data_IF_948138855232
#
_entry.id   IF_948138855232
#
_cell.length_a   1.000
_cell.length_b   1.000
_cell.length_c   1.000
_cell.angle_alpha   90.00
_cell.angle_beta   90.00
_cell.angle_gamma   90.00
#
_symmetry.space_group_name_H-M   'P 1'
#
loop_
_entity.id
_entity.type
_entity.pdbx_description
1 polymer ?
#
# COMPACT_ATOMS: atom_id res chain seq x y z
N UNK A 1 -31.68 -1.55 10.14
CA UNK A 1 -31.12 -1.43 9.91
C UNK A 1 -30.64 -2.08 9.54
N UNK A 2 -30.70 -1.85 9.89
CA UNK A 2 -29.85 -2.05 9.79
C UNK A 2 -28.95 -2.33 9.27
N UNK A 3 -28.83 -1.88 9.17
CA UNK A 3 -28.09 -2.31 8.93
C UNK A 3 -27.20 -2.28 8.93
N UNK A 4 -27.09 -2.56 8.61
CA UNK A 4 -26.52 -2.38 8.24
C UNK A 4 -25.80 -2.38 7.73
N UNK A 5 -25.75 -2.26 8.07
CA UNK A 5 -25.04 -2.28 7.88
C UNK A 5 -24.14 -2.53 7.51
N UNK A 6 -24.83 -2.54 7.76
CA UNK A 6 -23.91 -2.50 7.00
C UNK A 6 -23.77 -2.32 6.78
N UNK A 7 -23.22 -2.55 6.55
CA UNK A 7 -23.03 -2.21 6.00
C UNK A 7 -22.04 -1.83 6.11
N UNK A 8 -21.96 -1.93 5.57
CA UNK A 8 -21.12 -1.61 5.75
C UNK A 8 -20.37 -1.82 5.27
N UNK A 9 -20.52 -2.68 5.64
CA UNK A 9 -19.58 -2.80 5.29
C UNK A 9 -18.81 -2.89 4.02
N UNK A 10 -19.28 -2.87 3.42
CA UNK A 10 -18.70 -2.26 2.47
C UNK A 10 -18.03 -1.33 2.79
N UNK A 11 -18.17 -0.81 3.85
CA UNK A 11 -17.76 0.14 4.03
C UNK A 11 -16.29 -0.40 4.88
N UNK A 12 -15.88 -1.94 4.64
CA UNK A 12 -14.29 -2.29 5.10
C UNK A 12 -13.68 -1.67 3.88
N UNK A 13 -13.85 -1.25 2.60
CA UNK A 13 -13.14 -0.92 1.67
C UNK A 13 -12.86 0.52 1.59
N UNK A 14 -13.86 1.43 1.92
CA UNK A 14 -14.09 2.25 1.86
C UNK A 14 -13.24 3.17 3.43
N UNK A 15 -13.12 1.98 4.21
CA UNK A 15 -12.55 2.14 5.58
C UNK A 15 -10.94 2.01 5.10
N UNK A 16 -10.49 1.19 4.43
CA UNK A 16 -9.33 0.93 3.92
C UNK A 16 -8.83 2.35 3.57
N UNK A 17 -7.92 2.52 4.11
CA UNK A 17 -7.09 3.87 3.77
C UNK A 17 -6.62 3.42 2.35
N UNK A 18 -6.24 4.87 1.44
CA UNK A 18 -5.56 4.48 -0.31
C UNK A 18 -4.34 4.51 0.16
N UNK A 19 -3.72 3.34 0.61
CA UNK A 19 -2.32 4.17 1.14
C UNK A 19 -0.97 4.20 -0.40
N UNK A 20 -1.44 3.85 -1.50
CA UNK A 20 -0.42 3.93 -2.28
C UNK A 20 0.23 5.22 -2.72
N UNK A 21 -0.70 6.43 -2.88
CA UNK A 21 0.00 7.71 -2.77
C UNK A 21 1.03 7.90 -1.42
N UNK A 22 0.94 7.78 -0.61
CA UNK A 22 1.55 7.86 0.91
C UNK A 22 2.96 6.99 0.65
N UNK A 23 2.76 5.77 -0.50
CA UNK A 23 3.97 4.63 -0.28
C UNK A 23 4.68 5.52 -1.44
N UNK A 24 4.36 6.08 -1.85
CA UNK A 24 4.66 6.86 -3.44
C UNK A 24 5.54 7.96 -2.58
N UNK A 25 4.79 8.80 -1.76
CA UNK A 25 5.79 9.87 -1.47
C UNK A 25 7.10 9.45 -0.47
N UNK A 26 6.14 8.86 0.51
CA UNK A 26 7.27 8.10 0.80
C UNK A 26 8.83 7.39 0.43
N UNK A 27 8.47 7.14 -0.62
CA UNK A 27 9.52 5.90 -1.72
C UNK A 27 10.01 7.44 -2.31
N UNK A 28 9.58 8.47 -2.54
CA UNK A 28 10.58 9.65 -3.53
C UNK A 28 11.09 10.78 -2.28
N UNK A 29 10.36 10.93 -0.91
CA UNK A 29 11.54 11.01 -0.01
C UNK A 29 12.76 10.44 0.48
N UNK A 30 12.73 9.18 0.13
CA UNK A 30 13.94 8.42 0.60
C UNK A 30 14.18 7.96 -0.51
N UNK A 31 14.29 8.47 -1.86
CA UNK A 31 15.41 9.01 -2.75
C UNK A 31 15.21 7.47 -4.04
N UNK A 32 14.44 6.48 -3.75
CA UNK A 32 14.37 5.71 -4.48
C UNK A 32 13.73 5.60 -5.54
N UNK A 33 13.73 5.12 -6.79
CA UNK A 33 12.94 4.86 -7.56
C UNK A 33 12.08 3.69 -7.73
N UNK A 34 11.02 3.60 -8.52
CA UNK A 34 10.27 2.21 -7.83
C UNK A 34 10.47 0.96 -8.19
N UNK A 35 11.55 0.91 -8.79
CA UNK A 35 12.86 -0.79 -9.14
C UNK A 35 13.15 -1.17 -7.88
N UNK A 36 14.13 0.41 -7.36
CA UNK A 36 14.99 -0.02 -5.91
C UNK A 36 13.93 -0.43 -4.85
N UNK A 37 13.01 0.16 -4.86
CA UNK A 37 11.89 -0.20 -3.33
C UNK A 37 11.23 -1.85 -3.64
N UNK A 38 11.30 -1.84 -4.97
CA UNK A 38 10.39 -3.43 -5.19
C UNK A 38 11.81 -4.48 -4.48
N UNK A 39 12.52 -4.05 -5.19
CA UNK A 39 13.50 -5.19 -4.81
C UNK A 39 13.86 -5.38 -3.44
N UNK A 40 13.38 -4.42 -2.38
CA UNK A 40 14.04 -4.53 -1.31
C UNK A 40 12.43 -5.09 -0.49
N UNK A 41 11.53 -4.31 -1.74
CA UNK A 41 10.07 -5.71 -1.04
C UNK A 41 9.86 -6.83 -1.33
N UNK A 42 11.12 -7.53 -2.46
CA UNK A 42 10.96 -8.75 -3.31
C UNK A 42 9.27 -8.99 -3.65
N UNK A 43 9.18 -7.51 -4.78
CA UNK A 43 8.02 -7.80 -5.31
C UNK A 43 8.29 -7.46 -6.92
N UNK A 44 8.09 -7.38 -7.68
CA UNK A 44 8.25 -6.86 -9.03
C UNK A 44 7.78 -4.93 -9.07
N UNK A 45 8.55 -4.37 -9.71
CA UNK A 45 8.56 -2.95 -10.06
C UNK A 45 6.84 -2.59 -10.42
N UNK A 46 6.03 -3.64 -11.89
CA UNK A 46 5.29 -3.35 -11.99
C UNK A 46 4.07 -3.92 -10.42
N UNK A 47 4.41 -4.78 -10.06
CA UNK A 47 3.99 -4.95 -9.09
C UNK A 47 3.31 -3.68 -7.55
N UNK A 48 4.84 -3.18 -7.37
CA UNK A 48 4.27 -2.11 -6.60
C UNK A 48 3.64 -0.46 -7.27
N UNK A 49 3.91 -0.66 -8.60
CA UNK A 49 3.26 0.33 -9.85
C UNK A 49 1.87 0.36 -9.26
N UNK A 50 1.17 -1.01 -8.94
CA UNK A 50 -0.24 -0.98 -8.95
C UNK A 50 -0.57 -1.06 -7.44
N UNK A 51 0.57 -1.32 -6.66
CA UNK A 51 -0.41 -0.67 -5.35
C UNK A 51 0.24 0.01 -5.13
N UNK A 52 0.62 1.36 -6.05
CA UNK A 52 0.94 2.92 -5.81
C UNK A 52 -0.36 3.43 -5.97
N UNK A 53 -0.85 2.99 -7.24
CA UNK A 53 -1.97 3.30 -7.67
C UNK A 53 -3.30 2.72 -7.23
N UNK A 54 -3.17 2.23 -6.14
CA UNK A 54 -4.77 1.29 -5.42
C UNK A 54 -5.10 0.49 -6.15
N UNK A 55 -4.45 -0.28 -7.62
CA UNK A 55 -4.94 -1.18 -7.59
C UNK A 55 -4.82 -2.73 -7.23
N UNK A 56 -4.27 -2.47 -6.42
CA UNK A 56 -3.68 -3.64 -5.76
C UNK A 56 -3.39 -3.62 -4.44
N UNK A 57 -3.98 -4.45 -3.70
CA UNK A 57 -4.00 -4.40 -1.85
C UNK A 57 -2.53 -4.31 -1.68
N UNK A 58 -2.11 -3.19 -0.48
CA UNK A 58 -1.24 -3.83 0.50
C UNK A 58 -1.33 -4.90 1.27
N UNK A 59 -0.63 -5.88 1.07
CA UNK A 59 -0.95 -7.10 2.25
C UNK A 59 0.05 -6.83 3.59
N UNK A 60 -0.72 -7.75 4.48
CA UNK A 60 0.22 -7.49 5.73
C UNK A 60 1.52 -7.52 5.93
N UNK A 61 2.25 -8.63 5.12
CA UNK A 61 3.69 -8.68 5.12
C UNK A 61 4.14 -7.72 4.48
N UNK A 62 3.76 -6.98 3.39
CA UNK A 62 4.37 -6.37 2.25
C UNK A 62 4.20 -5.35 3.33
N UNK A 63 3.15 -4.28 3.70
CA UNK A 63 3.37 -3.34 4.76
C UNK A 63 4.52 -3.25 5.97
N UNK A 64 4.75 -4.62 6.38
CA UNK A 64 5.61 -5.12 7.65
C UNK A 64 6.90 -4.16 6.84
N UNK A 65 7.30 -4.83 5.33
CA UNK A 65 8.60 -5.07 4.77
C UNK A 65 8.66 -3.30 4.84
N UNK A 66 7.51 -2.94 4.47
CA UNK A 66 7.86 -1.78 3.77
C UNK A 66 8.31 -0.70 5.36
N UNK A 67 7.29 -0.96 6.11
CA UNK A 67 7.63 -0.03 7.45
C UNK A 67 9.00 -0.63 7.59
N UNK A 68 9.83 -1.45 7.80
CA UNK A 68 10.94 -1.84 7.89
C UNK A 68 11.95 -1.34 7.63
N UNK A 69 11.68 -0.97 5.87
CA UNK A 69 12.71 0.16 5.04
C UNK A 69 12.42 1.56 5.44
N UNK A 70 11.50 2.11 6.36
CA UNK A 70 11.31 3.46 6.44
C UNK A 70 11.83 3.77 7.45
N UNK A 71 12.24 2.68 8.84
CA UNK A 71 12.46 3.11 10.03
C UNK A 71 13.90 2.85 10.13
N UNK A 72 14.78 2.41 9.00
CA UNK A 72 16.29 2.33 9.19
C UNK A 72 16.86 3.24 9.53
#
# INVERSE_FOLDING_TARGET
MTNLQIASTDAPKSDTPKLGGRIRRLRRQEGLSQAALAIELGISASYLNLIEHNRRNLTVPLLIKLAEQVTK
#
